data_IF_838300509537
#
_entry.id   IF_838300509537
#
_cell.length_a   1.000
_cell.length_b   1.000
_cell.length_c   1.000
_cell.angle_alpha   90.00
_cell.angle_beta   90.00
_cell.angle_gamma   90.00
#
_symmetry.space_group_name_H-M   'P 1'
#
loop_
_entity.id
_entity.type
_entity.pdbx_description
1 polymer ?
#
# COMPACT_ATOMS: atom_id res chain seq x y z
N UNK A 1 9.87 14.02 -2.19
CA UNK A 1 8.91 13.42 -2.09
C UNK A 1 7.29 13.48 -2.52
N UNK A 2 7.06 13.29 -3.73
CA UNK A 2 5.69 13.85 -4.20
C UNK A 2 4.49 13.04 -3.42
N UNK A 3 3.33 13.95 -2.79
CA UNK A 3 2.30 12.85 -2.24
C UNK A 3 1.17 13.51 -3.21
N UNK A 4 0.09 12.51 -2.95
CA UNK A 4 -0.93 12.40 -3.87
C UNK A 4 -2.12 12.25 -2.92
N UNK A 5 -3.56 13.01 -2.64
CA UNK A 5 -4.43 11.92 -1.51
C UNK A 5 -5.25 11.46 -3.22
N UNK A 6 -5.81 9.66 -2.51
CA UNK A 6 -6.23 9.16 -3.48
C UNK A 6 -7.51 8.89 -2.23
N UNK A 7 -8.89 9.72 -2.24
CA UNK A 7 -10.16 9.95 -1.42
C UNK A 7 -10.45 8.61 -2.15
N UNK A 8 -10.06 7.44 -2.94
CA UNK A 8 -11.31 6.38 -3.54
C UNK A 8 -11.78 5.41 -1.91
N UNK A 9 -12.88 4.89 -2.53
CA UNK A 9 -13.30 3.98 -1.87
C UNK A 9 -14.44 2.80 -2.18
N UNK A 10 -13.87 1.81 -1.90
CA UNK A 10 -14.90 0.58 -3.12
C UNK A 10 -14.82 -0.68 -2.17
N UNK A 11 -15.07 -0.24 -0.36
CA UNK A 11 -15.18 -1.22 0.76
C UNK A 11 -16.66 -1.59 0.54
N UNK A 12 -16.65 -3.31 2.05
CA UNK A 12 -18.12 -3.45 2.09
C UNK A 12 -18.57 -2.40 2.94
N UNK A 13 -18.44 -1.43 3.91
CA UNK A 13 -19.11 -0.64 4.58
C UNK A 13 -17.96 -0.02 5.61
N UNK A 14 -17.77 -0.72 6.12
CA UNK A 14 -16.21 -0.50 7.28
C UNK A 14 -15.55 0.55 7.00
N UNK A 15 -14.92 0.57 5.58
CA UNK A 15 -13.93 1.71 4.94
C UNK A 15 -14.20 2.73 4.63
N UNK A 16 -15.62 3.02 4.80
CA UNK A 16 -16.32 4.55 5.04
C UNK A 16 -15.54 5.67 6.00
N UNK A 17 -15.52 6.52 5.68
CA UNK A 17 -14.03 7.31 6.29
C UNK A 17 -12.67 7.23 5.89
N UNK A 18 -12.28 6.39 5.07
CA UNK A 18 -11.05 6.16 4.69
C UNK A 18 -10.53 7.43 3.84
N UNK A 19 -11.71 7.61 3.26
CA UNK A 19 -11.87 8.58 1.47
C UNK A 19 -11.33 10.27 2.68
N UNK A 20 -10.78 9.98 3.67
CA UNK A 20 -10.69 11.64 4.76
C UNK A 20 -9.09 11.49 5.37
N UNK A 21 -8.74 9.99 5.07
CA UNK A 21 -7.41 9.57 5.39
C UNK A 21 -6.18 10.60 5.06
N UNK A 22 -6.03 10.77 3.60
CA UNK A 22 -5.07 11.88 3.50
C UNK A 22 -5.13 12.94 4.10
N UNK A 23 -6.59 13.51 4.13
CA UNK A 23 -6.55 14.97 5.22
C UNK A 23 -5.85 14.96 6.60
N UNK A 24 -6.63 13.50 6.67
CA UNK A 24 -6.31 13.34 8.32
C UNK A 24 -4.76 13.47 8.58
N UNK A 25 -3.95 12.34 8.07
CA UNK A 25 -2.13 12.07 7.90
C UNK A 25 -1.80 13.84 7.51
N UNK A 26 -2.27 14.10 7.18
CA UNK A 26 -1.22 15.84 6.76
C UNK A 26 -1.89 16.58 8.02
N UNK A 27 -3.02 16.76 8.02
CA UNK A 27 -3.47 17.62 9.35
C UNK A 27 -2.30 17.22 10.53
N UNK A 28 -2.23 15.53 10.84
CA UNK A 28 -1.14 14.68 11.66
C UNK A 28 -0.07 15.13 11.59
N UNK A 29 0.17 15.26 10.21
CA UNK A 29 2.08 15.88 9.99
C UNK A 29 2.63 16.79 10.51
N UNK A 30 1.63 18.09 10.96
CA UNK A 30 1.66 19.31 10.96
C UNK A 30 2.31 19.84 12.29
N UNK A 31 1.62 18.57 13.26
CA UNK A 31 2.06 18.71 14.90
C UNK A 31 3.27 17.99 14.99
N UNK A 32 3.97 17.58 13.95
CA UNK A 32 5.65 16.66 13.54
C UNK A 32 6.93 17.18 13.42
N UNK A 33 7.56 17.89 14.30
CA UNK A 33 8.49 19.16 14.66
C UNK A 33 9.88 18.63 13.82
N UNK A 34 9.98 17.26 14.17
CA UNK A 34 11.36 16.78 13.60
C UNK A 34 10.93 15.19 13.59
N UNK A 35 12.23 14.31 13.00
CA UNK A 35 12.54 13.03 12.70
C UNK A 35 13.17 12.63 14.09
N UNK A 36 13.65 11.41 14.36
CA UNK A 36 14.21 10.83 15.33
C UNK A 36 16.15 11.30 15.48
N UNK A 37 16.25 11.95 14.03
CA UNK A 37 17.64 12.22 13.55
C UNK A 37 17.70 13.33 14.11
N UNK A 38 16.70 14.44 14.05
CA UNK A 38 16.94 15.78 14.65
C UNK A 38 16.67 16.66 13.64
N UNK A 39 16.09 16.14 12.17
CA UNK A 39 15.84 16.51 11.20
C UNK A 39 14.61 17.25 11.07
N UNK A 40 14.34 18.53 10.84
CA UNK A 40 13.71 19.25 11.13
C UNK A 40 12.33 18.91 9.90
N UNK A 41 10.98 18.56 10.06
CA UNK A 41 9.85 18.81 9.45
C UNK A 41 9.07 19.85 9.20
N UNK A 42 9.11 20.30 7.55
CA UNK A 42 8.40 21.63 7.63
C UNK A 42 7.35 20.91 6.21
N UNK A 43 5.99 21.10 6.76
CA UNK A 43 4.87 20.36 6.07
C UNK A 43 4.47 21.46 5.46
N UNK A 44 4.69 22.42 5.05
CA UNK A 44 4.49 23.89 4.06
C UNK A 44 5.50 23.47 2.56
N UNK A 45 6.62 22.78 3.09
CA UNK A 45 7.57 22.64 1.65
C UNK A 45 6.86 20.80 1.05
N UNK A 46 5.61 20.38 1.68
CA UNK A 46 5.06 19.22 0.74
C UNK A 46 4.71 19.31 -0.40
N UNK A 47 5.17 18.72 -1.39
CA UNK A 47 4.57 18.52 -3.27
C UNK A 47 3.63 17.99 -2.95
N UNK A 48 2.43 18.22 -3.15
CA UNK A 48 1.29 17.42 -2.81
C UNK A 48 -0.11 17.90 -3.66
N UNK A 49 -0.81 16.84 -4.02
CA UNK A 49 -1.46 16.62 -5.08
C UNK A 49 -2.70 16.34 -4.60
N UNK A 50 -4.16 16.46 -5.13
CA UNK A 50 -5.40 15.23 -4.74
C UNK A 50 -5.68 14.95 -6.11
N UNK A 51 -6.72 13.57 -6.22
CA UNK A 51 -7.55 13.16 -6.99
C UNK A 51 -8.62 13.27 -6.93
N UNK A 52 -9.36 14.05 -7.58
CA UNK A 52 -10.71 14.43 -6.79
C UNK A 52 -11.92 13.19 -7.90
N UNK A 53 -12.28 12.68 -6.93
CA UNK A 53 -13.06 11.50 -7.27
C UNK A 53 -14.60 11.18 -6.92
N UNK A 54 -15.21 10.72 -7.66
CA UNK A 54 -16.96 10.13 -7.00
C UNK A 54 -16.76 9.12 -6.77
N UNK A 55 -17.00 8.76 -5.65
CA UNK A 55 -17.61 7.53 -5.10
C UNK A 55 -18.66 6.48 -5.23
N UNK A 56 -19.57 7.56 -5.95
CA UNK A 56 -20.54 6.82 -6.63
C UNK A 56 -20.40 6.37 -8.17
N UNK A 57 -19.46 6.50 -8.46
CA UNK A 57 -18.96 6.06 -9.82
C UNK A 57 -17.51 4.99 -9.83
N UNK A 58 -17.50 3.98 -9.83
CA UNK A 58 -16.42 4.12 -9.15
C UNK A 58 -15.43 3.54 -10.45
N UNK A 59 -16.13 3.07 -11.89
CA UNK A 59 -15.77 3.07 -12.88
C UNK A 59 -14.75 4.51 -13.37
N UNK A 60 -15.61 5.64 -13.41
CA UNK A 60 -14.25 6.68 -13.52
C UNK A 60 -13.85 7.23 -12.74
N UNK A 61 -13.84 6.75 -11.40
CA UNK A 61 -12.96 7.03 -9.99
C UNK A 61 -11.66 5.61 -10.33
N UNK A 62 -11.64 4.91 -10.44
CA UNK A 62 -10.83 3.88 -10.99
C UNK A 62 -10.15 4.04 -12.28
N UNK A 63 -10.48 4.86 -13.33
CA UNK A 63 -9.92 5.43 -14.10
C UNK A 63 -9.14 6.59 -14.08
N UNK A 64 -9.36 7.52 -13.56
CA UNK A 64 -8.90 8.55 -12.82
C UNK A 64 -7.71 8.44 -11.88
N UNK A 65 -7.78 7.35 -10.84
CA UNK A 65 -6.48 7.12 -10.60
C UNK A 65 -5.55 6.70 -10.93
N UNK A 66 -6.05 5.60 -11.99
CA UNK A 66 -4.86 4.97 -13.00
C UNK A 66 -4.34 5.84 -13.65
N UNK A 67 -5.43 7.68 -14.21
CA UNK A 67 -4.67 7.75 -15.25
C UNK A 67 -3.15 8.93 -14.69
N UNK A 68 -3.89 9.53 -13.64
CA UNK A 68 -3.09 10.60 -12.90
C UNK A 68 -2.30 9.68 -12.40
N UNK A 69 -2.17 8.47 -11.76
CA UNK A 69 -0.62 7.92 -11.27
C UNK A 69 -0.02 7.53 -12.46
N UNK A 70 -0.33 6.97 -13.33
CA UNK A 70 0.05 6.79 -14.65
C UNK A 70 1.22 8.47 -15.22
N UNK A 71 0.62 9.46 -14.96
CA UNK A 71 1.14 10.65 -15.46
C UNK A 71 2.40 11.01 -14.10
N UNK A 72 1.92 10.71 -12.90
CA UNK A 72 2.56 10.80 -11.87
C UNK A 72 4.14 10.08 -12.10
N UNK A 73 3.60 8.82 -12.20
CA UNK A 73 5.06 7.81 -12.30
C UNK A 73 6.14 8.34 -13.46
N UNK A 74 5.33 8.91 -14.69
CA UNK A 74 6.01 9.61 -15.68
C UNK A 74 7.32 10.94 -15.75
N UNK A 75 6.35 11.46 -14.79
CA UNK A 75 7.11 13.18 -14.08
C UNK A 75 7.80 13.01 -12.63
N UNK A 76 7.64 12.22 -11.46
CA UNK A 76 7.98 11.73 -10.71
C UNK A 76 9.07 11.22 -10.22
N UNK A 77 10.08 11.11 -9.78
CA UNK A 77 10.90 10.20 -9.21
C UNK A 77 10.62 9.07 -8.58
N UNK A 78 9.53 9.06 -7.40
CA UNK A 78 9.50 9.10 -5.98
C UNK A 78 7.93 9.54 -6.05
N UNK A 79 6.71 8.71 -5.64
CA UNK A 79 5.27 9.27 -5.24
C UNK A 79 5.20 8.24 -3.88
N UNK A 80 4.42 8.96 -3.31
CA UNK A 80 4.07 8.75 -1.85
C UNK A 80 2.11 8.71 -2.38
N UNK A 81 1.10 8.04 -2.50
CA UNK A 81 -0.74 7.66 -2.49
C UNK A 81 -1.08 7.75 -1.12
N UNK A 82 -1.91 8.52 -0.50
CA UNK A 82 -2.39 8.78 0.61
C UNK A 82 -3.89 8.58 0.55
N UNK A 83 -3.85 6.95 0.89
CA UNK A 83 -5.17 6.45 -0.21
C UNK A 83 -6.17 6.90 1.14
N UNK A 84 -7.48 6.22 0.13
CA UNK A 84 -8.69 5.88 0.80
C UNK A 84 -8.64 4.17 1.09
N UNK A 85 -9.37 3.30 0.99
CA UNK A 85 -9.34 2.02 1.21
C UNK A 85 -7.97 1.50 0.28
N UNK A 86 -8.10 -0.09 0.38
CA UNK A 86 -7.28 -1.02 -0.50
C UNK A 86 -7.61 -1.00 -1.97
N UNK A 87 -8.97 -0.60 -2.39
CA UNK A 87 -9.40 -1.01 -3.65
C UNK A 87 -8.58 0.05 -4.74
N UNK A 88 -7.73 1.32 -4.05
CA UNK A 88 -7.56 2.27 -4.84
C UNK A 88 -5.90 1.33 -5.61
N UNK A 89 -5.09 0.71 -4.89
CA UNK A 89 -4.28 -0.28 -5.10
C UNK A 89 -3.94 -1.11 -6.49
N UNK A 90 -5.44 -1.67 -6.84
CA UNK A 90 -6.25 -1.89 -8.33
C UNK A 90 -5.33 -0.73 -9.59
N UNK A 91 -5.61 0.42 -9.35
CA UNK A 91 -5.70 1.23 -9.87
C UNK A 91 -4.01 1.88 -10.02
N UNK A 92 -3.75 2.21 -9.12
CA UNK A 92 -2.19 2.77 -8.96
C UNK A 92 -1.27 1.55 -9.31
N UNK A 93 -1.42 0.23 -8.89
CA UNK A 93 -0.61 -1.34 -9.05
C UNK A 93 -0.60 -0.67 -10.52
N UNK A 94 -1.56 -0.97 -11.33
CA UNK A 94 -2.02 -1.16 -13.20
C UNK A 94 -1.25 -0.24 -13.44
N UNK A 95 -1.56 0.85 -13.23
CA UNK A 95 -0.87 2.08 -13.50
C UNK A 95 0.73 2.03 -13.80
N UNK A 96 1.21 1.43 -12.08
CA UNK A 96 2.66 0.95 -12.09
C UNK A 96 3.44 -0.15 -13.06
N UNK A 97 2.24 -0.83 -13.29
CA UNK A 97 2.90 -2.06 -14.07
C UNK A 97 3.36 -1.42 -15.32
N UNK A 98 1.91 -0.85 -16.03
CA UNK A 98 1.99 -0.22 -17.26
C UNK A 98 3.55 0.86 -17.53
N UNK A 99 3.41 2.01 -16.58
CA UNK A 99 5.25 2.78 -16.31
C UNK A 99 6.04 1.77 -16.38
N UNK A 100 6.38 0.68 -15.40
CA UNK A 100 7.56 -0.24 -15.68
C UNK A 100 7.37 -0.78 -16.99
N UNK A 101 6.24 -1.32 -17.70
CA UNK A 101 6.23 -1.47 -19.43
C UNK A 101 6.83 -0.52 -19.92
N UNK A 102 6.53 0.35 -19.98
CA UNK A 102 6.74 1.44 -20.92
C UNK A 102 8.41 2.12 -21.01
N UNK A 103 9.17 1.77 -19.80
CA UNK A 103 10.22 2.33 -19.06
C UNK A 103 11.23 0.47 -19.57
N UNK A 104 10.43 -0.26 -19.74
CA UNK A 104 11.67 -1.75 -19.70
C UNK A 104 12.24 -1.77 -18.26
N UNK A 105 11.24 -1.85 -17.49
CA UNK A 105 11.41 -2.24 -15.95
C UNK A 105 11.08 -3.29 -15.69
N UNK A 106 11.39 -4.16 -14.95
CA UNK A 106 10.83 -5.05 -14.41
C UNK A 106 10.20 -4.76 -12.63
N UNK A 107 8.84 -4.92 -12.91
CA UNK A 107 7.75 -4.60 -11.64
C UNK A 107 8.05 -5.06 -10.48
N UNK A 108 8.54 -5.00 -9.35
CA UNK A 108 8.11 -5.35 -8.12
C UNK A 108 7.12 -5.09 -7.09
N UNK A 109 6.45 -5.13 -6.51
CA UNK A 109 5.46 -4.92 -5.65
C UNK A 109 5.57 -5.79 -4.15
N UNK A 110 5.32 -4.77 -2.68
CA UNK A 110 5.45 -6.00 -1.76
C UNK A 110 4.20 -4.89 -1.27
N UNK A 111 3.29 -6.06 -0.73
CA UNK A 111 2.15 -5.79 0.36
C UNK A 111 2.56 -5.83 1.36
N UNK A 112 2.78 -4.82 2.52
CA UNK A 112 2.41 -4.81 4.13
C UNK A 112 0.70 -4.88 4.43
N UNK A 113 0.20 -6.27 4.72
CA UNK A 113 -0.82 -6.26 5.08
C UNK A 113 -1.27 -7.33 5.96
N UNK A 114 -2.32 -7.42 6.89
CA UNK A 114 -2.72 -8.68 7.86
C UNK A 114 -3.50 -9.68 6.49
N UNK A 115 -4.31 -9.26 5.90
CA UNK A 115 -5.49 -9.90 5.31
C UNK A 115 -4.22 -10.41 3.56
N UNK A 116 -4.94 -10.76 2.95
CA UNK A 116 -4.08 -11.41 1.64
C UNK A 116 -4.95 -10.73 0.39
N UNK A 117 -6.67 -10.03 0.15
CA UNK A 117 -7.19 -9.51 -0.38
C UNK A 117 -6.73 -9.88 -1.85
N UNK A 118 -6.93 -11.19 -2.28
CA UNK A 118 -7.08 -12.11 -2.57
C UNK A 118 -8.45 -13.08 -2.88
N UNK A 119 -9.85 -12.24 -2.70
CA UNK A 119 -10.95 -12.65 -2.94
C UNK A 119 -11.25 -12.73 -4.36
N UNK A 120 -12.46 -13.69 -4.58
CA UNK A 120 -12.63 -13.86 -6.89
C UNK A 120 -12.87 -12.38 -6.79
N UNK A 121 -12.49 -11.62 -8.06
CA UNK A 121 -12.81 -10.39 -8.05
C UNK A 121 -13.47 -9.85 -8.69
N UNK A 122 -14.23 -8.97 -8.19
CA UNK A 122 -15.59 -8.25 -9.38
C UNK A 122 -15.41 -7.34 -10.17
N UNK A 123 -15.79 -6.97 -10.48
CA UNK A 123 -16.01 -5.96 -12.13
C UNK A 123 -14.69 -5.07 -11.81
N UNK A 124 -14.78 -4.16 -10.56
CA UNK A 124 -15.00 -2.92 -10.14
C UNK A 124 -14.48 -3.40 -8.50
N UNK A 125 -12.59 -4.02 -8.46
CA UNK A 125 -12.74 -4.23 -7.39
C UNK A 125 -12.79 -3.77 -6.43
N UNK A 126 -13.00 -4.56 -5.10
CA UNK A 126 -13.13 -3.46 -4.10
C UNK A 126 -12.03 -3.84 -3.21
N UNK A 127 -11.63 -3.58 -1.55
CA UNK A 127 -10.34 -3.31 -0.81
C UNK A 127 -9.93 -5.11 -0.80
N UNK A 128 -11.26 -6.24 -0.93
CA UNK A 128 -10.48 -7.84 -0.22
C UNK A 128 -10.14 -8.02 -1.84
N UNK A 129 -10.15 -7.82 -2.97
CA UNK A 129 -9.85 -8.59 -4.16
C UNK A 129 -9.24 -7.70 -5.23
N UNK A 130 -8.19 -6.79 -4.85
CA UNK A 130 -7.79 -5.75 -5.54
C UNK A 130 -6.42 -6.16 -5.84
N UNK A 131 -5.47 -7.29 -5.23
CA UNK A 131 -4.59 -7.21 -5.58
C UNK A 131 -4.59 -8.88 -6.47
N UNK A 132 -5.51 -9.77 -6.00
CA UNK A 132 -6.17 -11.34 -7.44
C UNK A 132 -6.49 -10.88 -8.84
N UNK A 133 -7.34 -9.21 -8.36
CA UNK A 133 -7.57 -8.71 -9.64
C UNK A 133 -6.18 -7.87 -10.57
N UNK A 134 -5.61 -7.05 -9.87
CA UNK A 134 -4.13 -7.04 -10.44
C UNK A 134 -3.26 -8.11 -11.03
N UNK A 135 -3.26 -9.20 -10.52
CA UNK A 135 -2.87 -10.03 -11.03
C UNK A 135 -3.03 -10.74 -12.20
N UNK A 136 -4.36 -11.26 -12.59
CA UNK A 136 -5.32 -11.20 -13.37
C UNK A 136 -4.99 -10.35 -14.33
N UNK A 137 -4.78 -9.00 -14.66
CA UNK A 137 -4.12 -8.14 -15.53
C UNK A 137 -3.34 -7.98 -16.01
N UNK A 138 -2.30 -8.97 -14.97
CA UNK A 138 -0.87 -9.54 -16.02
C UNK A 138 0.10 -8.64 -14.80
N UNK A 139 -0.01 -8.62 -13.79
CA UNK A 139 1.14 -7.98 -12.85
C UNK A 139 1.97 -9.54 -12.50
N UNK A 140 3.04 -9.23 -12.66
CA UNK A 140 3.82 -10.86 -12.80
C UNK A 140 3.70 -11.17 -10.98
N UNK A 141 2.96 -12.56 -10.66
CA UNK A 141 2.65 -12.98 -9.41
C UNK A 141 3.65 -13.40 -8.89
N UNK A 142 4.84 -13.43 -9.44
CA UNK A 142 6.55 -13.85 -9.04
C UNK A 142 7.31 -12.69 -8.39
N UNK A 143 6.73 -11.66 -8.67
CA UNK A 143 7.16 -10.09 -7.83
C UNK A 143 6.65 -9.51 -7.29
N UNK A 144 5.79 -10.25 -6.36
CA UNK A 144 4.51 -10.11 -5.20
C UNK A 144 5.16 -10.77 -4.24
N UNK A 145 5.13 -9.75 -2.74
CA UNK A 145 5.42 -10.41 -1.81
C UNK A 145 4.63 -9.64 -0.78
N UNK A 146 3.43 -10.75 -0.07
CA UNK A 146 2.75 -10.41 1.06
C UNK A 146 3.42 -10.86 2.61
N UNK A 147 3.45 -10.01 2.93
CA UNK A 147 4.02 -9.63 4.33
C UNK A 147 2.86 -9.23 5.57
N UNK A 148 3.02 -9.99 6.66
CA UNK A 148 2.11 -9.97 7.48
C UNK A 148 0.68 -10.32 7.71
N UNK A 149 0.81 -11.54 6.95
CA UNK A 149 -0.70 -12.24 6.73
C UNK A 149 -0.50 -12.92 8.00
N UNK A 150 -2.40 -12.91 8.46
CA UNK A 150 -2.59 -13.55 9.95
C UNK A 150 -3.95 -13.89 10.53
N UNK A 151 -4.69 -13.03 8.89
CA UNK A 151 -6.54 -13.31 8.73
C UNK A 151 -6.32 -13.26 7.37
N UNK A 152 -6.76 -14.47 7.00
CA UNK A 152 -6.68 -15.29 5.49
C UNK A 152 -7.81 -15.83 4.98
N UNK A 153 -8.61 -16.27 4.39
CA UNK A 153 -10.04 -16.87 4.17
C UNK A 153 -9.01 -18.19 2.76
N UNK A 154 -10.10 -19.30 3.35
CA UNK A 154 -9.88 -20.64 2.68
C UNK A 154 -9.24 -19.91 1.18
N UNK A 155 -10.01 -19.42 0.49
CA UNK A 155 -10.07 -18.97 -0.68
C UNK A 155 -8.97 -18.70 -1.40
N UNK A 156 -8.87 -17.97 -0.20
CA UNK A 156 -7.50 -16.72 -0.65
C UNK A 156 -6.15 -17.82 -0.61
N UNK A 157 -6.39 -18.62 0.96
CA UNK A 157 -4.60 -19.37 0.97
C UNK A 157 -4.62 -20.61 -0.54
N UNK A 158 -5.89 -20.98 -0.65
CA UNK A 158 -5.73 -21.65 -1.73
C UNK A 158 -5.11 -21.02 -3.32
N UNK A 159 -5.67 -19.56 -3.71
CA UNK A 159 -5.34 -18.99 -4.97
C UNK A 159 -3.81 -18.74 -4.60
N UNK A 160 -3.43 -18.43 -3.54
CA UNK A 160 -1.66 -18.48 -2.79
C UNK A 160 -0.97 -19.12 -3.51
N UNK A 161 -1.50 -20.60 -2.96
CA UNK A 161 -0.80 -21.83 -2.85
C UNK A 161 -0.52 -22.16 -4.45
N UNK A 162 -1.76 -22.14 -5.20
CA UNK A 162 -1.81 -22.35 -6.29
C UNK A 162 -0.91 -21.47 -7.43
N UNK A 163 -1.00 -20.25 -6.91
CA UNK A 163 0.18 -19.02 -7.78
C UNK A 163 1.22 -19.65 -7.29
N UNK A 164 1.77 -19.97 -6.09
CA UNK A 164 3.08 -19.59 -5.66
C UNK A 164 3.65 -18.45 -5.37
N UNK A 165 2.39 -17.57 -4.94
CA UNK A 165 2.96 -16.27 -4.40
C UNK A 165 3.59 -16.32 -2.76
N UNK A 166 4.24 -15.43 -3.17
CA UNK A 166 5.65 -15.39 -1.90
C UNK A 166 4.91 -14.46 -0.29
N UNK A 167 5.19 -15.10 0.45
CA UNK A 167 4.69 -14.80 1.76
C UNK A 167 5.39 -14.92 2.45
N UNK A 168 5.09 -13.91 3.79
CA UNK A 168 6.30 -13.67 5.15
C UNK A 168 4.98 -13.62 6.38
N UNK A 169 4.55 -14.33 7.20
CA UNK A 169 3.78 -14.05 8.32
C UNK A 169 4.39 -13.22 9.00
N UNK A 170 3.20 -12.89 9.57
CA UNK A 170 3.53 -12.10 11.27
C UNK A 170 4.60 -12.80 12.24
N UNK A 171 4.40 -14.02 11.83
CA UNK A 171 5.18 -15.11 12.73
C UNK A 171 6.84 -14.90 12.56
N UNK A 172 7.19 -14.81 11.53
CA UNK A 172 8.32 -14.97 10.65
C UNK A 172 9.23 -12.95 11.15
N UNK A 173 8.07 -12.04 10.93
CA UNK A 173 8.46 -10.50 10.87
C UNK A 173 8.90 -10.77 12.50
N UNK A 174 7.97 -10.99 13.30
CA UNK A 174 8.23 -10.77 15.09
C UNK A 174 9.72 -12.15 15.20
N UNK A 175 9.57 -13.11 14.74
CA UNK A 175 11.10 -13.96 15.45
C UNK A 175 12.42 -12.70 14.79
N UNK A 176 12.60 -12.29 13.91
CA UNK A 176 13.80 -12.03 13.72
C UNK A 176 13.38 -10.77 12.41
N UNK A 177 13.02 -9.57 13.01
CA UNK A 177 12.63 -8.23 12.13
C UNK A 177 13.97 -7.67 10.93
N UNK A 178 15.28 -8.35 11.32
CA UNK A 178 16.65 -7.81 10.77
C UNK A 178 16.72 -8.90 9.69
N UNK A 179 16.66 -9.70 9.51
CA UNK A 179 16.52 -11.28 8.87
C UNK A 179 15.56 -10.74 7.81
N UNK A 180 14.27 -10.66 8.13
CA UNK A 180 12.96 -10.31 7.58
C UNK A 180 13.25 -9.48 6.37
N UNK A 181 13.47 -8.01 7.09
CA UNK A 181 14.09 -6.59 6.42
C UNK A 181 14.76 -7.36 5.16
N UNK A 182 16.02 -7.70 5.25
CA UNK A 182 16.92 -8.10 4.24
C UNK A 182 16.31 -8.90 3.26
N UNK A 183 15.50 -10.02 3.65
CA UNK A 183 14.37 -10.69 2.69
C UNK A 183 13.72 -9.89 2.00
N UNK A 184 13.49 -9.16 2.71
CA UNK A 184 12.30 -8.03 1.66
C UNK A 184 13.47 -7.12 1.23
N UNK A 185 14.55 -6.90 1.19
CA UNK A 185 15.26 -5.76 0.34
C UNK A 185 15.51 -6.89 -0.71
N UNK A 186 16.32 -7.71 -0.63
CA UNK A 186 16.92 -8.66 -1.44
C UNK A 186 15.54 -9.48 -2.57
N UNK A 187 14.19 -9.44 -2.27
CA UNK A 187 13.27 -10.06 -3.21
C UNK A 187 13.35 -8.40 -3.78
N UNK A 188 13.03 -7.47 -3.71
CA UNK A 188 12.78 -5.96 -4.59
C UNK A 188 14.47 -5.86 -4.96
N UNK A 189 15.39 -6.37 -4.96
CA UNK A 189 16.97 -6.02 -5.61
C UNK A 189 16.69 -6.04 -6.82
N UNK A 190 17.07 -5.32 -7.52
CA UNK A 190 17.34 -5.64 -9.53
C UNK A 190 16.29 -4.88 -10.06
N UNK A 191 14.67 -4.78 -8.68
CA UNK A 191 13.45 -4.62 -9.83
C UNK A 191 12.83 -3.18 -9.08
N UNK A 192 12.16 -2.55 -10.36
CA UNK A 192 11.14 -1.27 -9.78
C UNK A 192 10.34 -1.47 -8.93
N UNK A 193 10.07 -0.71 -7.77
CA UNK A 193 9.41 -1.30 -6.51
C UNK A 193 8.32 0.04 -5.98
N UNK A 194 7.43 -1.03 -5.93
CA UNK A 194 6.01 -0.41 -5.37
C UNK A 194 5.73 -0.98 -4.00
N UNK A 195 5.55 -0.02 -3.00
CA UNK A 195 5.16 -0.98 -2.09
C UNK A 195 3.87 -0.34 -1.19
N UNK A 196 2.73 -1.38 -1.00
CA UNK A 196 1.69 -1.05 -0.74
C UNK A 196 1.70 -1.34 0.70
N UNK A 197 1.15 -0.04 1.41
CA UNK A 197 0.53 -0.38 3.15
C UNK A 197 -0.47 -0.06 3.64
N UNK A 198 -1.42 -1.58 3.95
CA UNK A 198 -2.65 -1.44 4.81
C UNK A 198 -2.02 -0.80 6.11
N UNK A 199 -3.05 -0.29 7.07
CA UNK A 199 -2.47 0.43 7.94
C UNK A 199 -2.75 -0.56 9.13
N UNK A 200 -3.39 -1.78 9.15
CA UNK A 200 -3.96 -2.82 9.73
C UNK A 200 -2.50 -3.94 9.71
N UNK A 201 -1.86 -3.66 9.06
CA UNK A 201 -0.48 -4.80 9.93
C UNK A 201 -0.02 -3.88 10.97
N UNK A 202 0.01 -2.89 11.47
CA UNK A 202 0.26 -2.37 12.98
C UNK A 202 -1.01 -3.80 13.91
N UNK A 203 -0.19 -3.16 14.94
CA UNK A 203 -1.29 -4.19 15.89
C UNK A 203 -2.23 -2.80 16.38
N UNK A 204 -3.54 -2.84 16.94
CA UNK A 204 -4.70 -2.05 16.76
C UNK A 204 -4.02 -1.44 18.00
N UNK A 205 -3.14 -1.66 18.61
CA UNK A 205 -2.84 -0.85 20.14
C UNK A 205 -2.17 -0.08 19.61
N UNK A 206 -1.56 0.33 18.71
CA UNK A 206 -0.58 1.07 17.67
C UNK A 206 -1.35 1.59 16.83
N UNK A 207 -2.36 1.47 16.13
CA UNK A 207 -3.29 1.97 14.91
C UNK A 207 -4.72 1.66 15.01
N UNK A 208 -5.45 1.96 16.25
CA UNK A 208 -6.90 1.46 16.35
C UNK A 208 -7.69 1.92 14.98
N UNK A 209 -7.32 2.98 14.20
CA UNK A 209 -7.89 3.53 13.23
C UNK A 209 -8.21 3.01 11.81
N UNK A 210 -8.65 2.14 11.56
CA UNK A 210 -8.68 1.18 10.67
C UNK A 210 -10.19 0.23 10.59
N UNK A 211 -10.93 -0.10 9.89
CA UNK A 211 -12.37 -0.54 9.29
C UNK A 211 -12.31 -2.02 9.81
N UNK A 212 -11.07 -3.06 9.57
CA UNK A 212 -10.71 -4.15 10.33
C UNK A 212 -9.21 -4.39 10.59
N UNK A 213 -9.85 -3.80 12.07
CA UNK A 213 -8.55 -4.09 13.08
C UNK A 213 -8.23 -5.32 13.41
N UNK A 214 -7.02 -6.05 13.56
CA UNK A 214 -6.19 -7.63 13.11
C UNK A 214 -5.31 -7.36 14.20
N UNK A 215 -5.39 -7.97 15.60
CA UNK A 215 -4.62 -8.45 16.88
C UNK A 215 -3.62 -8.82 15.89
N UNK A 216 -2.21 -8.98 17.33
CA UNK A 216 -0.92 -9.43 16.87
C UNK A 216 -0.22 -8.68 15.77
N UNK A 217 -0.76 -7.57 15.43
CA UNK A 217 0.08 -7.24 14.47
C UNK A 217 1.76 -6.51 14.81
N UNK A 218 2.34 -5.78 14.03
CA UNK A 218 3.77 -5.14 14.53
C UNK A 218 3.54 -3.77 15.63
N UNK A 219 4.09 -3.70 15.66
CA UNK A 219 4.22 -2.39 17.00
C UNK A 219 4.89 -1.04 16.01
N UNK A 220 4.71 -0.05 16.39
CA UNK A 220 5.16 1.39 15.57
C UNK A 220 6.55 1.71 15.55
N UNK A 221 7.46 1.21 16.49
CA UNK A 221 9.08 0.85 16.39
C UNK A 221 9.25 -0.32 15.33
N UNK A 222 8.23 -1.51 14.75
CA UNK A 222 9.18 -2.31 13.95
C UNK A 222 8.93 -1.94 12.53
N UNK A 223 7.39 -0.99 12.68
CA UNK A 223 6.91 -0.44 11.39
C UNK A 223 8.07 0.54 10.56
N UNK A 224 8.06 1.58 11.73
CA UNK A 224 9.30 2.52 12.02
C UNK A 224 11.15 2.23 10.91
N UNK A 225 11.36 0.90 11.72
CA UNK A 225 12.00 -0.14 10.68
C UNK A 225 12.40 -0.21 9.78
N UNK A 226 11.31 -0.89 9.30
CA UNK A 226 11.11 -1.21 8.25
C UNK A 226 10.74 -0.21 7.45
N UNK A 227 10.35 0.84 7.26
CA UNK A 227 10.08 1.62 6.32
C UNK A 227 11.22 2.84 6.39
N UNK A 228 12.36 2.82 7.25
CA UNK A 228 13.49 3.10 7.57
C UNK A 228 14.56 2.02 6.47
N UNK A 229 14.58 1.09 6.67
CA UNK A 229 15.08 0.05 5.51
C UNK A 229 14.59 0.24 4.35
N UNK A 230 13.65 0.18 4.08
CA UNK A 230 12.74 0.26 2.64
C UNK A 230 13.39 1.44 1.73
N UNK A 231 13.00 2.33 2.52
CA UNK A 231 13.51 3.46 1.96
C UNK A 231 14.53 3.96 1.66
N UNK A 232 15.44 3.25 1.60
CA UNK A 232 17.18 2.79 1.38
C UNK A 232 17.13 2.61 -0.47
N UNK A 233 16.35 1.38 -0.67
CA UNK A 233 16.14 1.08 -2.35
C UNK A 233 16.02 1.78 -2.51
N UNK A 234 17.02 1.91 -3.68
CA UNK A 234 17.10 3.23 -4.50
C UNK A 234 15.91 2.88 -6.21
N UNK A 235 15.74 1.83 -6.20
CA UNK A 235 14.60 1.27 -7.06
C UNK A 235 12.79 2.10 -6.56
N UNK A 236 13.32 2.43 -5.26
CA UNK A 236 11.73 2.40 -4.95
C UNK A 236 11.31 3.34 -5.57
N UNK A 237 10.32 3.55 -6.46
CA UNK A 237 9.35 4.54 -7.09
C UNK A 237 7.92 4.96 -6.13
N UNK A 238 7.14 3.78 -5.05
CA UNK A 238 5.91 4.63 -4.79
C UNK A 238 6.00 3.92 -3.47
N UNK A 239 4.96 4.25 -2.93
CA UNK A 239 4.10 3.87 -1.74
C UNK A 239 2.85 4.35 -1.81
N UNK A 240 2.03 3.36 -1.46
CA UNK A 240 0.59 3.77 -1.14
C UNK A 240 0.60 4.01 0.64
N UNK A 241 -0.11 4.66 1.52
CA UNK A 241 -0.75 4.06 3.00
C UNK A 241 -2.16 4.15 2.84
N UNK A 242 -2.69 3.06 3.23
CA UNK A 242 -4.68 3.01 3.33
C UNK A 242 -4.77 2.47 4.17
N UNK A 243 -6.52 2.37 4.31
CA UNK A 243 -6.93 2.13 5.05
C UNK A 243 -7.39 2.82 6.66
N UNK A 244 -6.64 3.55 6.57
CA UNK A 244 -6.87 4.70 7.81
C UNK A 244 -7.90 5.61 7.64
N UNK A 245 -8.97 5.26 8.87
CA UNK A 245 -9.71 5.67 9.14
C UNK A 245 -10.55 6.82 9.81
N UNK A 246 -10.35 7.50 9.53
CA UNK A 246 -11.16 9.16 10.58
C UNK A 246 -11.73 8.86 11.76
N UNK A 247 -12.59 8.04 11.50
CA UNK A 247 -13.90 7.73 12.01
C UNK A 247 -14.06 6.37 13.07
N UNK A 248 -12.86 5.65 13.13
CA UNK A 248 -13.01 4.67 14.44
C UNK A 248 -11.41 5.40 14.88
#
# INVERSE_FOLDING_TARGET
MFIVKVPGINGLGKTKGCEKSGNAIIKALREIHSNEQGNIIDSSLLDLEEIHLDNSNLELSNRLIYKNSLETFNTKPRVLFLGGDHSISYSTGKAFLDYCNSEKKEPCMIVFDSHADCMPPMREPTHEEWLRKLIESGFPKENILLVGLRNVWKEEINFLRENKIKTLSIANLTNDLQDMCDTIMEFANGRELYVSMDIDIADPVFAPATGYPESGGLSSRQILYLIQRIKKIKTLKAMDLVEINEKK
#
